data_IF_637795836314
#
_entry.id   IF_637795836314
#
_cell.length_a   1.000
_cell.length_b   1.000
_cell.length_c   1.000
_cell.angle_alpha   90.00
_cell.angle_beta   90.00
_cell.angle_gamma   90.00
#
_symmetry.space_group_name_H-M   'P 1'
#
loop_
_entity.id
_entity.type
_entity.pdbx_description
1 polymer ?
#
# COMPACT_ATOMS: atom_id res chain seq x y z
N UNK A 1 -15.33 4.85 8.55
CA UNK A 1 -14.08 4.28 9.76
C UNK A 1 -14.29 2.17 9.47
N UNK A 2 -15.51 2.23 8.73
CA UNK A 2 -16.00 0.83 8.80
C UNK A 2 -15.45 0.12 7.33
N UNK A 3 -15.40 1.16 6.65
CA UNK A 3 -14.78 0.49 5.20
C UNK A 3 -13.54 0.59 5.22
N UNK A 4 -12.78 1.39 6.16
CA UNK A 4 -11.71 1.41 6.05
C UNK A 4 -10.40 -0.07 6.86
N UNK A 5 -11.50 -0.48 8.27
CA UNK A 5 -11.05 -0.98 8.61
C UNK A 5 -11.56 -2.42 8.05
N UNK A 6 -12.67 -2.59 7.40
CA UNK A 6 -12.48 -4.04 6.44
C UNK A 6 -11.68 -3.94 5.31
N UNK A 7 -10.92 -2.87 4.97
CA UNK A 7 -9.82 -2.96 3.93
C UNK A 7 -9.05 -3.35 4.59
N UNK A 8 -8.54 -3.01 5.75
CA UNK A 8 -7.77 -3.32 6.74
C UNK A 8 -7.15 -4.62 6.80
N UNK A 9 -8.54 -5.22 7.42
CA UNK A 9 -8.23 -6.76 7.60
C UNK A 9 -8.30 -7.70 6.29
N UNK A 10 -9.09 -7.17 5.06
CA UNK A 10 -8.10 -8.02 3.61
C UNK A 10 -7.38 -7.62 3.08
N UNK A 11 -6.97 -6.39 3.39
CA UNK A 11 -5.17 -6.57 2.27
C UNK A 11 -4.06 -7.47 2.94
N UNK A 12 -3.89 -7.76 3.94
CA UNK A 12 -2.75 -8.49 4.42
C UNK A 12 -2.93 -9.87 3.51
N UNK A 13 -3.85 -10.64 2.92
CA UNK A 13 -4.19 -11.40 2.45
C UNK A 13 -3.73 -11.28 0.96
N UNK A 14 -3.27 -10.37 0.08
CA UNK A 14 -2.43 -10.19 -1.04
C UNK A 14 -1.04 -10.33 -0.74
N UNK A 15 -1.08 -9.62 0.84
CA UNK A 15 0.75 -10.04 1.11
C UNK A 15 1.49 -11.38 1.38
N UNK A 16 0.24 -11.81 2.41
CA UNK A 16 0.65 -13.43 2.22
C UNK A 16 0.32 -14.14 1.05
N UNK A 17 -0.69 -14.16 -0.14
CA UNK A 17 -0.53 -14.30 -1.30
C UNK A 17 0.42 -14.38 -1.94
N UNK A 18 1.52 -13.23 -2.12
CA UNK A 18 2.73 -12.79 -2.24
C UNK A 18 3.70 -13.55 -2.24
N UNK A 19 3.72 -13.64 -0.56
CA UNK A 19 4.94 -14.15 0.12
C UNK A 19 5.21 -15.19 -0.47
N UNK A 20 3.91 -16.24 0.11
CA UNK A 20 3.25 -17.73 -0.42
C UNK A 20 3.96 -18.09 -1.97
N UNK A 21 3.80 -17.51 -2.82
CA UNK A 21 4.25 -17.21 -3.96
C UNK A 21 5.88 -17.07 -4.80
N UNK A 22 5.95 -16.31 -3.88
CA UNK A 22 7.82 -15.85 -4.47
C UNK A 22 8.64 -16.79 -3.86
N UNK A 23 8.52 -18.10 -3.50
CA UNK A 23 9.32 -18.93 -3.85
C UNK A 23 9.59 -19.70 -5.25
N UNK A 24 8.28 -19.53 -6.13
CA UNK A 24 7.98 -19.78 -7.75
C UNK A 24 7.52 -18.94 -8.24
N UNK A 25 7.22 -18.08 -8.27
CA UNK A 25 6.75 -16.61 -9.32
C UNK A 25 7.87 -15.36 -8.89
N UNK A 26 8.03 -14.79 -9.51
CA UNK A 26 9.05 -13.64 -8.85
C UNK A 26 7.86 -12.19 -8.60
N UNK A 27 8.68 -11.73 -7.65
CA UNK A 27 7.29 -10.18 -7.40
C UNK A 27 6.78 -9.19 -8.15
N UNK A 28 8.02 -9.61 -9.36
CA UNK A 28 7.24 -8.59 -10.49
C UNK A 28 6.07 -8.98 -11.41
N UNK A 29 6.54 -10.45 -11.30
CA UNK A 29 5.31 -11.24 -12.04
C UNK A 29 3.88 -11.30 -11.24
N UNK A 30 4.30 -11.46 -9.95
CA UNK A 30 2.52 -11.11 -8.62
C UNK A 30 2.14 -10.11 -9.09
N UNK A 31 2.94 -8.95 -8.88
CA UNK A 31 2.85 -7.60 -9.01
C UNK A 31 2.04 -7.20 -10.24
N UNK A 32 2.71 -7.65 -11.60
CA UNK A 32 1.58 -8.07 -12.60
C UNK A 32 -0.19 -8.47 -12.36
N UNK A 33 0.41 -9.35 -12.51
CA UNK A 33 -0.97 -10.56 -12.09
C UNK A 33 -2.12 -9.54 -11.31
N UNK A 34 -1.70 -8.72 -10.12
CA UNK A 34 -2.46 -7.94 -9.20
C UNK A 34 -3.08 -7.61 -9.94
N UNK A 35 -2.62 -6.40 -11.13
CA UNK A 35 -2.75 -5.32 -11.38
C UNK A 35 -3.77 -5.74 -13.15
N UNK A 36 -3.65 -6.65 -13.57
CA UNK A 36 -3.71 -7.48 -14.86
C UNK A 36 -5.49 -8.23 -14.76
N UNK A 37 -5.75 -8.81 -13.45
CA UNK A 37 -6.54 -9.19 -12.67
C UNK A 37 -7.45 -8.22 -12.50
N UNK A 38 -6.98 -7.07 -11.82
CA UNK A 38 -7.49 -5.72 -11.25
C UNK A 38 -8.34 -4.88 -12.69
N UNK A 39 -7.82 -4.71 -13.44
CA UNK A 39 -8.62 -4.51 -14.70
C UNK A 39 -9.02 -5.11 -15.03
N UNK A 40 -9.15 -6.66 -15.58
CA UNK A 40 -10.29 -7.34 -15.91
C UNK A 40 -11.53 -7.19 -14.99
N UNK A 41 -11.16 -7.33 -14.27
CA UNK A 41 -12.50 -7.37 -12.77
C UNK A 41 -13.39 -5.77 -12.97
N UNK A 42 -12.21 -4.63 -12.99
CA UNK A 42 -12.91 -3.63 -12.83
C UNK A 42 -13.56 -2.42 -14.71
N UNK A 43 -12.59 -3.73 -15.74
CA UNK A 43 -13.52 -3.42 -17.18
C UNK A 43 -15.14 -3.40 -16.91
N UNK A 44 -15.78 -4.39 -16.31
CA UNK A 44 -17.35 -4.65 -16.63
C UNK A 44 -18.25 -3.13 -16.17
N UNK A 45 -17.47 -2.56 -14.65
CA UNK A 45 -17.41 -1.25 -14.22
C UNK A 45 -17.30 0.05 -14.26
N UNK A 46 -16.20 -0.01 -15.18
CA UNK A 46 -15.40 0.65 -16.06
C UNK A 46 -17.08 1.62 -17.09
N UNK A 47 -17.05 0.54 -18.33
CA UNK A 47 -17.97 0.26 -19.34
C UNK A 47 -19.36 0.87 -18.64
N UNK A 48 -19.60 0.80 -16.92
CA UNK A 48 -20.69 1.47 -17.18
C UNK A 48 -20.83 3.47 -16.73
N UNK A 49 -19.92 3.10 -15.99
CA UNK A 49 -19.11 4.78 -16.07
C UNK A 49 -19.69 5.52 -17.19
N UNK A 50 -19.99 6.81 -17.13
CA UNK A 50 -20.37 8.29 -17.98
C UNK A 50 -19.37 8.78 -18.28
N UNK A 51 -19.33 9.57 -19.57
CA UNK A 51 -18.12 10.05 -20.03
C UNK A 51 -16.47 9.73 -20.52
N UNK A 52 -16.42 10.41 -20.89
CA UNK A 52 -14.78 10.14 -22.36
C UNK A 52 -14.06 9.28 -21.25
N UNK A 53 -13.29 8.16 -22.25
CA UNK A 53 -12.43 7.17 -21.84
C UNK A 53 -11.32 8.27 -21.52
N UNK A 54 -10.93 9.13 -22.37
CA UNK A 54 -9.27 10.22 -22.60
C UNK A 54 -10.16 11.44 -21.26
N UNK A 55 -9.97 10.94 -20.13
CA UNK A 55 -9.96 12.08 -19.07
C UNK A 55 -8.90 13.19 -19.38
N UNK A 56 -9.19 14.99 -18.85
CA UNK A 56 -8.07 15.50 -18.76
C UNK A 56 -7.46 15.05 -17.26
N UNK A 57 -7.23 14.49 -16.43
CA UNK A 57 -7.02 13.78 -15.47
C UNK A 57 -6.23 12.18 -15.38
N UNK A 58 -6.37 11.88 -16.82
CA UNK A 58 -5.22 10.68 -17.71
C UNK A 58 -3.83 11.02 -16.98
N UNK A 59 -3.10 11.56 -17.10
CA UNK A 59 -1.60 11.87 -16.94
C UNK A 59 -1.58 11.99 -15.13
N UNK A 60 -2.70 12.54 -14.38
CA UNK A 60 -2.64 12.02 -13.26
C UNK A 60 -3.22 10.50 -12.77
N UNK A 61 -3.95 9.61 -13.33
CA UNK A 61 -4.36 8.70 -13.39
C UNK A 61 -2.98 7.15 -13.82
N UNK A 62 -2.24 7.64 -15.35
CA UNK A 62 -1.02 7.12 -15.14
C UNK A 62 0.03 7.04 -13.76
N UNK A 63 0.21 8.21 -13.59
CA UNK A 63 1.38 8.47 -12.40
C UNK A 63 0.85 7.81 -11.12
N UNK A 64 -0.60 7.85 -11.09
CA UNK A 64 -1.19 7.07 -9.55
C UNK A 64 -0.48 5.55 -9.58
N UNK A 65 -1.23 4.65 -11.49
CA UNK A 65 -0.67 3.89 -11.81
C UNK A 65 0.41 3.25 -11.42
N UNK A 66 1.38 4.01 -11.99
CA UNK A 66 2.43 3.71 -12.00
C UNK A 66 3.34 3.56 -10.66
N UNK A 67 3.39 4.94 -9.44
CA UNK A 67 3.35 4.53 -7.96
C UNK A 67 2.99 3.75 -7.46
N UNK A 68 1.19 2.88 -7.71
CA UNK A 68 0.90 1.79 -6.72
C UNK A 68 1.83 0.53 -7.33
N UNK A 69 2.00 0.59 -8.57
CA UNK A 69 2.89 -0.59 -9.00
C UNK A 69 4.26 -0.66 -8.47
N UNK A 70 5.30 0.84 -8.72
CA UNK A 70 6.67 1.08 -7.63
C UNK A 70 6.00 0.14 -6.39
N UNK A 71 5.24 0.83 -5.92
CA UNK A 71 4.95 0.30 -4.04
C UNK A 71 4.60 -1.33 -3.94
N UNK A 72 4.15 -1.59 -5.05
CA UNK A 72 3.69 -3.68 -5.06
C UNK A 72 4.75 -3.96 -5.43
N UNK A 73 5.66 -3.82 -6.34
CA UNK A 73 6.65 -4.30 -6.84
C UNK A 73 8.01 -4.43 -5.59
N UNK A 74 8.00 -3.32 -4.92
CA UNK A 74 9.15 -3.04 -3.63
C UNK A 74 8.75 -4.01 -2.22
N UNK A 75 7.44 -3.77 -1.98
CA UNK A 75 6.33 -4.39 -0.85
C UNK A 75 6.80 -6.13 -1.10
N UNK A 76 6.13 -6.52 -2.25
CA UNK A 76 6.06 -7.70 -2.49
C UNK A 76 7.65 -8.45 -2.87
N UNK A 77 8.74 -7.47 -3.16
CA UNK A 77 9.86 -8.12 -3.61
C UNK A 77 10.77 -7.98 -1.88
N UNK A 78 10.33 -7.18 -0.74
CA UNK A 78 10.42 -7.29 0.64
C UNK A 78 9.85 -8.55 1.12
N UNK A 79 8.81 -9.41 0.58
CA UNK A 79 8.30 -10.04 2.23
C UNK A 79 8.82 -11.45 1.02
N UNK A 80 9.67 -11.54 -0.03
CA UNK A 80 11.04 -12.83 -0.12
C UNK A 80 11.50 -13.20 1.21
N UNK A 81 12.05 -12.01 1.77
CA UNK A 81 12.60 -11.40 2.53
C UNK A 81 12.48 -11.82 4.37
N UNK A 82 11.91 -10.58 4.50
CA UNK A 82 11.04 -10.38 5.69
C UNK A 82 9.71 -11.46 6.13
N UNK A 83 9.34 -11.38 7.34
CA UNK A 83 8.03 -11.97 8.01
C UNK A 83 7.23 -10.45 7.51
N UNK A 84 5.87 -10.90 7.30
CA UNK A 84 4.85 -10.20 6.65
C UNK A 84 4.17 -9.09 8.08
N UNK A 85 4.60 -9.20 9.06
CA UNK A 85 4.27 -8.24 10.41
C UNK A 85 5.46 -7.16 10.62
N UNK A 86 7.13 -7.85 10.15
CA UNK A 86 7.80 -6.70 10.31
C UNK A 86 7.76 -5.20 8.77
N UNK A 87 7.74 -6.20 7.61
CA UNK A 87 7.89 -5.85 6.52
C UNK A 87 5.99 -4.57 6.76
N UNK A 88 5.04 -4.93 7.19
CA UNK A 88 4.01 -3.96 7.19
C UNK A 88 4.49 -2.92 8.58
N UNK A 89 5.29 -3.81 9.38
CA UNK A 89 5.51 -2.49 10.69
C UNK A 89 6.56 -1.33 10.00
N UNK A 90 7.83 -1.71 8.50
CA UNK A 90 7.99 -0.90 8.44
C UNK A 90 7.72 0.02 7.59
N UNK A 91 6.45 -0.75 6.61
CA UNK A 91 6.27 0.58 6.26
C UNK A 91 4.92 1.35 6.71
N UNK A 92 4.49 1.14 7.64
CA UNK A 92 3.53 2.40 9.06
C UNK A 92 4.38 3.73 8.99
N UNK A 93 5.66 3.94 8.50
CA UNK A 93 6.11 5.22 8.20
C UNK A 93 5.35 5.96 7.14
N UNK A 94 5.22 5.18 6.33
CA UNK A 94 3.46 5.48 5.16
C UNK A 94 2.88 6.46 5.77
N UNK A 95 2.09 6.87 6.72
CA UNK A 95 0.64 7.79 7.35
C UNK A 95 1.87 8.89 7.73
N UNK A 96 2.88 8.87 8.30
CA UNK A 96 3.80 10.01 9.01
C UNK A 96 4.28 10.54 7.66
N UNK A 97 4.38 10.09 6.56
CA UNK A 97 5.01 10.25 5.22
C UNK A 97 3.61 11.19 4.53
N UNK A 98 2.59 10.61 4.56
CA UNK A 98 1.56 11.24 4.12
C UNK A 98 1.15 12.51 4.98
N UNK A 99 1.22 12.16 5.87
CA UNK A 99 1.28 13.91 7.02
C UNK A 99 1.63 15.31 6.49
N UNK A 100 3.37 14.74 6.19
CA UNK A 100 4.42 15.61 5.87
C UNK A 100 3.66 15.63 4.13
N UNK A 101 3.94 15.43 3.22
CA UNK A 101 3.49 14.99 2.02
C UNK A 101 1.62 16.57 1.60
N UNK A 102 0.76 15.76 2.49
CA UNK A 102 -0.50 16.40 2.74
C UNK A 102 -0.09 18.19 3.09
N UNK A 103 0.66 17.90 3.97
CA UNK A 103 0.86 19.77 4.16
C UNK A 103 1.74 20.33 2.72
N UNK A 104 2.42 19.87 2.38
CA UNK A 104 3.10 20.62 1.09
C UNK A 104 2.10 20.89 -0.03
N UNK A 105 1.51 19.38 -0.47
CA UNK A 105 0.86 19.33 -1.67
C UNK A 105 -0.58 20.00 -1.45
N UNK A 106 -1.05 19.72 -0.33
CA UNK A 106 -2.76 20.02 -0.17
C UNK A 106 -2.84 21.18 0.80
N UNK A 107 -1.93 21.90 1.05
CA UNK A 107 -1.65 23.11 1.98
C UNK A 107 -2.27 22.79 3.28
N UNK A 108 -1.98 21.72 3.87
CA UNK A 108 -2.55 21.53 5.20
C UNK A 108 -1.19 22.18 5.85
N UNK A 109 -1.65 23.25 7.07
CA UNK A 109 -0.62 22.95 8.00
C UNK A 109 -0.15 22.15 9.21
N UNK A 110 0.99 21.99 9.06
CA UNK A 110 1.99 21.16 10.20
C UNK A 110 2.26 22.03 10.83
N UNK A 111 1.92 21.38 12.83
CA UNK A 111 2.79 22.77 13.71
C UNK A 111 3.55 21.48 14.50
N UNK A 112 4.83 22.22 15.08
CA UNK A 112 6.05 21.81 15.62
C UNK A 112 5.69 20.59 16.56
N UNK A 113 4.87 20.01 16.76
CA UNK A 113 4.14 18.61 17.76
C UNK A 113 3.97 17.71 16.22
N UNK A 114 3.27 18.18 15.26
CA UNK A 114 3.10 17.27 14.53
C UNK A 114 4.69 16.02 13.98
N UNK A 115 5.41 17.24 13.82
CA UNK A 115 6.67 17.39 13.09
C UNK A 115 7.58 16.33 14.21
N UNK A 116 7.34 16.34 15.43
CA UNK A 116 7.86 15.62 16.95
C UNK A 116 7.59 14.23 16.85
N UNK A 117 5.83 14.27 16.26
CA UNK A 117 5.22 12.91 16.32
C UNK A 117 5.93 12.23 15.00
N UNK A 118 6.41 12.87 13.62
CA UNK A 118 6.27 12.59 12.94
C UNK A 118 8.05 11.77 12.74
N UNK A 119 8.83 12.28 13.44
CA UNK A 119 10.42 12.03 13.90
C UNK A 119 10.37 11.14 14.91
N UNK A 120 9.85 10.86 15.76
CA UNK A 120 9.40 9.84 16.78
C UNK A 120 9.02 8.18 16.07
N UNK A 121 7.84 8.78 15.30
CA UNK A 121 7.23 7.09 14.59
C UNK A 121 8.59 6.67 13.78
N UNK A 122 9.09 7.81 12.67
CA UNK A 122 10.39 7.61 12.45
C UNK A 122 11.24 6.52 13.00
N UNK A 123 11.77 7.06 14.19
CA UNK A 123 12.55 6.33 15.21
C UNK A 123 12.05 4.89 15.69
N UNK A 124 10.56 4.55 15.57
CA UNK A 124 10.05 3.62 15.81
C UNK A 124 10.38 2.27 14.93
N UNK A 125 10.43 3.24 13.59
CA UNK A 125 10.79 2.00 12.48
C UNK A 125 12.23 1.48 12.25
N UNK A 126 13.01 2.29 12.70
CA UNK A 126 14.10 2.60 12.76
C UNK A 126 14.83 1.08 13.49
N UNK A 127 13.95 1.38 15.10
CA UNK A 127 13.86 -0.03 15.74
C UNK A 127 13.53 -1.25 14.95
N UNK A 128 12.49 -1.53 13.91
CA UNK A 128 12.10 -2.45 13.76
C UNK A 128 12.82 -2.55 12.47
N UNK A 129 13.60 -1.68 11.98
CA UNK A 129 14.21 -2.31 10.68
C UNK A 129 15.87 -2.90 11.07
N UNK A 130 16.26 -2.24 12.19
CA UNK A 130 17.30 -2.89 12.88
C UNK A 130 18.14 -4.09 12.93
N UNK A 131 17.48 -5.54 13.39
CA UNK A 131 17.56 -6.16 13.65
C UNK A 131 17.47 -6.66 11.78
N UNK A 132 16.55 -6.59 11.38
CA UNK A 132 16.11 -6.85 9.83
C UNK A 132 17.24 -6.60 8.79
N UNK A 133 18.02 -5.25 8.84
CA UNK A 133 18.92 -4.71 8.26
C UNK A 133 20.45 -5.67 8.48
N UNK A 134 20.50 -5.88 9.55
CA UNK A 134 21.80 -6.35 10.17
C UNK A 134 21.89 -7.50 9.32
N UNK A 135 20.46 -8.04 9.35
CA UNK A 135 20.51 -10.35 8.76
C UNK A 135 20.62 -10.26 6.76
N UNK A 136 19.95 -8.59 6.65
CA UNK A 136 19.45 -9.12 5.12
C UNK A 136 20.26 -8.01 4.63
N UNK A 137 20.44 -6.57 5.24
CA UNK A 137 21.03 -5.74 4.27
C UNK A 137 19.66 -4.75 3.81
N UNK A 138 20.31 -4.05 2.47
CA UNK A 138 19.61 -3.33 1.37
C UNK A 138 18.08 -3.71 1.30
N UNK A 139 17.77 -5.27 1.53
CA UNK A 139 16.64 -5.25 0.79
C UNK A 139 15.47 -5.14 2.21
N UNK A 140 16.11 -5.20 3.66
CA UNK A 140 15.27 -4.23 4.56
C UNK A 140 14.74 -2.84 4.53
N UNK A 141 14.76 -1.79 3.80
CA UNK A 141 14.81 -0.68 3.47
C UNK A 141 13.68 -0.63 2.33
N UNK A 142 13.70 -2.12 1.53
CA UNK A 142 12.14 -1.73 0.76
C UNK A 142 10.70 -1.58 0.82
N UNK A 143 10.20 -1.66 1.93
CA UNK A 143 9.22 -1.39 2.97
C UNK A 143 9.10 0.19 3.04
N UNK A 144 10.22 1.15 3.02
CA UNK A 144 10.43 2.67 3.40
C UNK A 144 10.04 3.38 2.14
N UNK A 145 10.68 2.55 0.46
CA UNK A 145 10.52 2.89 -0.43
C UNK A 145 8.79 2.40 -0.85
N UNK A 146 8.40 1.32 -0.35
CA UNK A 146 7.00 1.27 -0.55
C UNK A 146 6.33 2.46 0.07
N UNK A 147 6.42 2.76 0.91
CA UNK A 147 5.77 3.84 1.93
C UNK A 147 6.26 5.39 1.44
N UNK A 148 6.90 5.33 0.90
CA UNK A 148 6.74 6.87 0.25
C UNK A 148 5.92 6.81 -1.03
N UNK A 149 6.11 5.81 -2.02
CA UNK A 149 5.26 5.67 -3.26
C UNK A 149 4.47 5.35 -3.06
N UNK A 150 3.76 5.24 -2.11
CA UNK A 150 2.55 4.85 -1.36
C UNK A 150 1.24 6.02 -1.06
N UNK A 151 2.52 6.87 -0.23
CA UNK A 151 1.81 8.46 0.03
C UNK A 151 1.64 9.20 -0.90
N UNK A 152 2.66 8.76 -2.06
CA UNK A 152 2.38 9.91 -3.16
C UNK A 152 1.25 9.42 -3.79
N UNK A 153 1.18 8.11 -3.87
CA UNK A 153 -0.14 7.25 -4.89
C UNK A 153 -1.63 7.75 -3.99
N UNK A 154 -1.73 7.73 -2.89
CA UNK A 154 -2.65 8.03 -1.62
C UNK A 154 -2.84 9.44 -1.92
N UNK A 155 -1.97 11.01 -1.82
CA UNK A 155 -2.28 12.24 -2.36
C UNK A 155 -3.09 12.35 -3.74
N UNK A 156 -2.51 11.54 -4.45
CA UNK A 156 -2.88 11.86 -6.00
C UNK A 156 -4.32 10.89 -5.87
N UNK A 157 -4.95 9.85 -4.92
CA UNK A 157 -6.03 9.30 -5.19
C UNK A 157 -6.59 10.43 -4.35
N UNK A 158 -6.68 11.02 -2.99
CA UNK A 158 -7.53 12.01 -2.70
C UNK A 158 -7.83 12.95 -3.33
N UNK A 159 -6.96 13.86 -3.98
CA UNK A 159 -6.88 14.50 -5.27
C UNK A 159 -8.07 14.42 -6.11
N UNK A 160 -8.06 13.14 -6.66
CA UNK A 160 -9.14 12.67 -7.55
C UNK A 160 -10.08 12.20 -7.13
N UNK A 161 -10.59 11.94 -5.81
CA UNK A 161 -11.65 10.56 -5.55
C UNK A 161 -12.78 11.85 -4.73
N UNK A 162 -12.53 12.75 -5.28
CA UNK A 162 -13.43 13.90 -5.15
C UNK A 162 -14.32 14.33 -6.77
N UNK A 163 -13.83 14.19 -7.70
CA UNK A 163 -13.72 14.14 -9.35
C UNK A 163 -13.94 12.87 -9.64
N UNK A 164 -13.67 12.42 -9.85
CA UNK A 164 -13.77 10.44 -10.36
C UNK A 164 -14.64 9.73 -10.08
N UNK A 165 -15.49 8.68 -10.90
CA UNK A 165 -15.98 7.90 -9.86
C UNK A 165 -14.86 6.61 -9.41
N UNK A 166 -15.28 6.16 -8.60
CA UNK A 166 -14.09 5.34 -7.69
C UNK A 166 -13.62 3.80 -8.70
N UNK A 167 -14.75 3.45 -9.99
CA UNK A 167 -14.41 2.26 -10.55
C UNK A 167 -13.86 2.56 -11.65
N UNK A 168 -13.66 3.86 -11.94
CA UNK A 168 -12.54 4.45 -13.02
C UNK A 168 -11.37 4.62 -12.70
N UNK A 169 -11.23 4.97 -11.44
CA UNK A 169 -10.09 5.66 -10.41
C UNK A 169 -9.00 4.07 -10.74
N UNK A 170 -9.18 2.89 -10.08
CA UNK A 170 -9.54 1.78 -10.03
C UNK A 170 -9.39 1.40 -11.44
N UNK A 171 -9.73 0.93 -12.17
CA UNK A 171 -9.76 0.60 -13.47
C UNK A 171 -8.08 1.33 -13.65
N UNK A 172 -8.69 2.53 -14.34
CA UNK A 172 -6.95 3.64 -14.70
C UNK A 172 -5.90 2.97 -13.87
N UNK A 173 -5.84 2.31 -12.82
CA UNK A 173 -4.69 2.40 -11.76
C UNK A 173 -4.18 0.89 -12.19
N UNK A 174 -5.32 -0.13 -12.19
CA UNK A 174 -4.96 -1.34 -13.31
C UNK A 174 -4.18 -1.29 -14.36
N UNK A 175 -4.88 -0.68 -15.32
CA UNK A 175 -4.60 -0.27 -16.98
C UNK A 175 -3.09 0.11 -16.85
N UNK A 176 -2.73 1.34 -15.80
CA UNK A 176 -1.49 2.03 -15.91
C UNK A 176 -0.46 1.24 -15.15
N UNK A 177 -0.88 0.57 -14.04
CA UNK A 177 0.27 -0.81 -13.18
C UNK A 177 0.49 -1.85 -13.91
N UNK A 178 -0.40 -2.18 -14.80
CA UNK A 178 -0.48 -3.38 -15.83
C UNK A 178 0.59 -3.31 -16.66
N UNK A 179 0.63 -2.15 -17.66
CA UNK A 179 1.30 -1.32 -18.79
C UNK A 179 2.91 -1.35 -18.02
N UNK A 180 3.07 -0.31 -16.70
CA UNK A 180 4.19 -0.48 -16.08
C UNK A 180 5.30 -2.07 -15.78
N UNK A 181 3.92 -2.65 -15.12
CA UNK A 181 5.05 -4.30 -14.75
C UNK A 181 5.04 -4.91 -16.15
N UNK A 182 4.22 -4.69 -17.09
CA UNK A 182 4.49 -5.31 -18.57
C UNK A 182 5.79 -4.43 -18.82
N UNK A 183 6.28 -3.64 -18.98
CA UNK A 183 6.75 -3.40 -19.38
C UNK A 183 8.29 -3.69 -18.71
N UNK A 184 8.29 -3.50 -17.28
CA UNK A 184 9.17 -4.03 -16.40
C UNK A 184 9.59 -5.28 -16.36
N UNK A 185 8.66 -6.34 -16.81
CA UNK A 185 8.72 -7.56 -16.78
C UNK A 185 9.76 -7.63 -17.79
N UNK A 186 8.89 -7.38 -19.07
CA UNK A 186 9.48 -7.43 -20.48
C UNK A 186 11.67 -6.69 -20.31
N UNK A 187 11.50 -5.86 -19.66
CA UNK A 187 12.59 -5.03 -19.93
C UNK A 187 13.81 -6.25 -18.73
N UNK A 188 13.24 -6.75 -17.67
CA UNK A 188 13.89 -7.34 -16.75
C UNK A 188 14.32 -9.52 -17.39
N UNK A 189 12.97 -9.41 -17.91
CA UNK A 189 13.64 -10.47 -18.68
C UNK A 189 14.50 -10.70 -19.68
N UNK A 190 14.37 -9.48 -20.21
CA UNK A 190 16.18 -9.03 -21.07
C UNK A 190 16.91 -8.94 -20.66
N UNK A 191 17.06 -8.69 -19.58
CA UNK A 191 18.13 -7.82 -18.73
C UNK A 191 18.48 -9.21 -17.61
N UNK A 192 17.72 -10.42 -17.37
CA UNK A 192 18.36 -11.26 -16.07
C UNK A 192 17.67 -10.91 -15.01
N UNK A 193 16.85 -10.07 -14.66
CA UNK A 193 16.53 -9.99 -13.46
C UNK A 193 15.42 -10.80 -12.76
N UNK A 194 15.78 -11.53 -12.00
CA UNK A 194 15.58 -12.61 -11.18
C UNK A 194 14.01 -11.94 -10.90
N UNK A 195 14.06 -10.46 -9.96
CA UNK A 195 12.68 -10.80 -9.75
C UNK A 195 11.76 -9.51 -10.59
N UNK A 196 12.35 -9.42 -11.57
CA UNK A 196 11.19 -9.35 -13.22
C UNK A 196 10.63 -10.68 -13.95
N UNK A 197 11.34 -12.07 -13.67
CA UNK A 197 11.68 -13.20 -14.33
C UNK A 197 9.90 -13.20 -15.05
N UNK A 198 9.75 -14.13 -15.90
CA UNK A 198 8.32 -14.30 -15.95
C UNK A 198 8.19 -16.18 -16.14
N UNK A 199 7.24 -16.59 -15.63
CA UNK A 199 7.23 -18.23 -15.92
C UNK A 199 5.81 -18.65 -15.45
N UNK A 200 5.80 -19.44 -16.55
CA UNK A 200 4.12 -20.06 -16.96
C UNK A 200 3.18 -20.58 -15.63
N UNK A 201 2.51 -19.94 -14.78
CA UNK A 201 1.86 -20.39 -13.87
C UNK A 201 1.15 -21.25 -13.64
N UNK A 202 1.29 -22.64 -12.84
CA UNK A 202 0.42 -23.77 -12.92
C UNK A 202 -1.11 -23.45 -12.32
N UNK A 203 -2.06 -24.08 -11.78
CA UNK A 203 -3.46 -24.37 -12.40
C UNK A 203 -3.78 -23.47 -10.85
N UNK A 204 -2.96 -23.86 -9.97
CA UNK A 204 -2.88 -23.69 -8.23
C UNK A 204 -2.43 -21.58 -7.77
N UNK A 205 -1.45 -22.11 -9.07
CA UNK A 205 -1.04 -20.34 -8.74
C UNK A 205 -1.58 -19.71 -9.55
N UNK A 206 -2.05 -20.29 -10.53
CA UNK A 206 -3.21 -19.23 -11.38
C UNK A 206 -4.61 -18.51 -10.56
N UNK A 207 -5.30 -19.68 -9.45
CA UNK A 207 -5.86 -19.62 -8.65
C UNK A 207 -5.96 -18.80 -7.46
N UNK A 208 -4.47 -18.85 -7.23
CA UNK A 208 -3.86 -17.73 -6.13
C UNK A 208 -3.39 -16.04 -6.77
N UNK A 209 -3.32 -16.07 -8.00
CA UNK A 209 -2.96 -14.82 -8.52
C UNK A 209 -4.12 -14.29 -9.02
N UNK A 210 -5.33 -14.88 -9.21
CA UNK A 210 -6.58 -14.08 -9.09
C UNK A 210 -7.51 -13.75 -8.15
N UNK A 211 -7.10 -14.77 -7.09
CA UNK A 211 -7.48 -14.49 -5.56
C UNK A 211 -6.75 -12.97 -5.15
N UNK A 212 -5.79 -12.79 -5.45
CA UNK A 212 -4.50 -11.61 -5.12
C UNK A 212 -5.42 -10.81 -5.64
N UNK A 213 -5.97 -10.35 -6.99
CA UNK A 213 -6.46 -9.59 -7.80
C UNK A 213 -7.71 -9.44 -7.28
N UNK A 214 -8.51 -10.23 -6.94
CA UNK A 214 -10.03 -9.94 -6.35
C UNK A 214 -9.99 -9.44 -4.84
N UNK A 215 -8.94 -9.92 -4.26
CA UNK A 215 -8.79 -8.91 -2.30
C UNK A 215 -8.14 -7.58 -3.02
N UNK A 216 -7.58 -7.70 -3.65
CA UNK A 216 -6.44 -5.97 -4.11
C UNK A 216 -7.48 -5.01 -4.57
N UNK A 217 -8.68 -5.80 -5.45
CA UNK A 217 -9.67 -5.00 -6.18
C UNK A 217 -10.54 -4.47 -5.15
N UNK A 218 -11.30 -5.15 -3.94
CA UNK A 218 -11.32 -5.14 -3.40
C UNK A 218 -11.44 -4.10 -2.21
N UNK A 219 -10.33 -4.59 -1.89
CA UNK A 219 -9.79 -3.64 -0.72
C UNK A 219 -9.65 -2.31 -1.26
N UNK A 220 -8.97 -2.16 -2.24
CA UNK A 220 -8.26 -0.73 -2.44
C UNK A 220 -9.28 0.36 -3.11
N UNK A 221 -10.86 -0.50 -3.76
CA UNK A 221 -12.03 -0.20 -4.10
C UNK A 221 -12.82 0.64 -2.62
N UNK A 222 -12.35 -0.20 -0.97
CA UNK A 222 -13.01 0.50 0.14
C UNK A 222 -12.00 1.25 0.68
N UNK A 223 -10.95 1.44 0.28
CA UNK A 223 -9.94 2.42 0.71
C UNK A 223 -10.41 3.98 -0.36
N UNK A 224 -10.86 3.60 -1.24
CA UNK A 224 -11.20 5.28 -1.78
C UNK A 224 -12.55 5.49 -1.30
N UNK A 225 -13.55 4.47 -1.43
CA UNK A 225 -14.73 4.99 -0.71
C UNK A 225 -14.92 5.58 0.44
N UNK A 226 -13.26 5.16 1.45
CA UNK A 226 -13.45 5.28 2.42
C UNK A 226 -12.58 7.40 2.38
N UNK A 227 -11.86 7.38 1.55
CA UNK A 227 -10.93 8.67 1.10
C UNK A 227 -12.34 9.87 0.76
N UNK A 228 -13.21 9.18 0.03
CA UNK A 228 -14.71 9.77 -0.74
C UNK A 228 -15.60 10.54 0.79
N UNK A 229 -15.46 9.53 2.01
CA UNK A 229 -16.70 10.16 2.82
C UNK A 229 -15.82 10.89 4.11
N UNK A 230 -14.41 10.63 4.11
CA UNK A 230 -14.08 11.15 5.31
C UNK A 230 -12.16 11.27 4.51
N UNK A 231 -12.14 12.60 5.04
CA UNK A 231 -10.26 13.45 4.86
C UNK A 231 -9.37 12.34 5.54
N UNK A 232 -8.04 12.14 4.92
CA UNK A 232 -6.95 11.16 5.33
C UNK A 232 -6.71 11.34 6.83
N UNK A 233 -6.24 12.45 7.47
CA UNK A 233 -6.10 12.64 8.66
C UNK A 233 -7.16 11.70 9.49
N UNK A 234 -7.98 11.46 9.31
CA UNK A 234 -9.30 10.64 10.19
C UNK A 234 -9.09 9.55 9.99
N UNK A 235 -8.82 8.79 8.53
CA UNK A 235 -8.78 7.45 8.19
C UNK A 235 -7.48 6.95 9.27
N UNK A 236 -6.67 7.48 8.81
CA UNK A 236 -4.65 7.21 9.01
C UNK A 236 -4.53 6.49 10.54
N UNK A 237 -5.46 6.53 11.24
CA UNK A 237 -5.05 5.23 12.49
C UNK A 237 -5.54 4.26 11.87
N UNK A 238 -6.38 4.48 11.27
CA UNK A 238 -7.65 2.88 11.16
C UNK A 238 -6.56 2.33 10.25
N UNK A 239 -5.49 2.34 9.33
CA UNK A 239 -4.18 1.90 8.38
C UNK A 239 -4.02 1.34 9.18
N UNK A 240 -3.53 1.33 10.60
CA UNK A 240 -2.69 0.60 11.41
C UNK A 240 -3.44 -0.54 11.88
N UNK A 241 -4.15 -1.34 11.87
CA UNK A 241 -5.18 -2.21 11.93
C UNK A 241 -4.88 -3.44 11.19
N UNK A 242 -4.25 -3.06 10.12
CA UNK A 242 -3.63 -3.73 9.05
C UNK A 242 -2.70 -5.11 9.32
N UNK A 243 -2.03 -4.48 10.52
CA UNK A 243 -0.48 -5.11 11.20
C UNK A 243 -1.16 -6.69 11.97
N UNK A 244 -2.81 -6.25 12.64
CA UNK A 244 -3.51 -7.26 13.12
C UNK A 244 -3.52 -8.58 11.82
N UNK A 245 -3.87 -8.16 10.85
CA UNK A 245 -4.18 -9.20 9.84
C UNK A 245 -2.55 -10.08 9.19
N UNK A 246 -1.93 -8.84 9.25
CA UNK A 246 -0.35 -9.32 8.86
C UNK A 246 0.61 -10.27 9.91
N UNK A 247 0.00 -10.00 10.84
CA UNK A 247 0.33 -10.58 12.70
C UNK A 247 0.02 -12.25 12.27
N UNK A 248 -1.56 -12.31 11.85
CA UNK A 248 -2.23 -13.57 12.13
C UNK A 248 -1.93 -14.32 10.90
N UNK A 249 -1.96 -13.80 9.37
CA UNK A 249 -1.52 -14.56 8.43
C UNK A 249 -0.29 -14.85 8.52
N UNK A 250 0.83 -14.06 9.18
CA UNK A 250 2.07 -14.29 9.37
C UNK A 250 2.06 -15.91 10.08
N UNK A 251 1.49 -15.57 10.95
CA UNK A 251 1.87 -16.92 12.32
C UNK A 251 1.03 -17.81 11.46
N UNK A 252 -0.11 -18.21 11.33
CA UNK A 252 -0.82 -19.21 10.22
C UNK A 252 -0.53 -19.75 9.45
N UNK A 253 0.31 -19.28 8.11
CA UNK A 253 1.17 -19.44 6.76
C UNK A 253 2.53 -19.87 6.96
N UNK A 254 3.02 -19.03 8.02
CA UNK A 254 4.29 -18.97 7.45
C UNK A 254 5.00 -19.20 9.11
N UNK A 255 4.89 -19.76 10.66
CA UNK A 255 5.02 -19.92 11.98
C UNK A 255 5.81 -18.39 12.05
N UNK A 256 5.30 -16.94 11.65
CA UNK A 256 5.89 -15.94 11.85
C UNK A 256 5.42 -15.31 12.49
N UNK A 257 5.87 -15.43 14.29
CA UNK A 257 5.72 -14.11 15.02
C UNK A 257 6.72 -12.97 15.27
N UNK A 258 5.70 -12.15 15.22
CA UNK A 258 6.92 -10.53 15.84
C UNK A 258 7.47 -10.86 16.65
N UNK A 259 9.03 -10.57 16.91
CA UNK A 259 9.61 -10.14 17.73
C UNK A 259 9.66 -8.95 19.02
N UNK A 260 9.98 -9.31 20.46
CA UNK A 260 9.55 -8.37 20.72
C UNK A 260 10.42 -6.70 20.70
N UNK A 261 11.16 -6.53 19.78
CA UNK A 261 11.80 -5.56 19.15
C UNK A 261 10.74 -4.92 18.28
N UNK A 262 10.43 -5.41 16.92
CA UNK A 262 9.24 -5.04 16.57
C UNK A 262 7.89 -4.53 17.04
N UNK A 263 7.42 -5.75 18.12
CA UNK A 263 6.47 -5.14 18.70
C UNK A 263 6.83 -3.66 19.95
N UNK A 264 8.03 -3.43 20.02
CA UNK A 264 8.50 -2.01 20.84
C UNK A 264 8.69 -1.34 19.29
N UNK A 265 8.64 -1.37 18.24
CA UNK A 265 9.00 -0.41 17.02
C UNK A 265 7.44 -0.15 16.61
N UNK A 266 6.74 -1.36 16.20
CA UNK A 266 5.20 -0.96 15.90
C UNK A 266 4.48 -0.13 17.21
N UNK A 267 5.24 -0.37 18.54
CA UNK A 267 4.27 0.23 19.64
C UNK A 267 4.36 2.13 19.36
N UNK A 268 5.50 2.23 19.10
CA UNK A 268 6.28 3.29 18.86
C UNK A 268 5.75 4.16 17.64
N UNK A 269 5.43 3.58 16.31
CA UNK A 269 4.92 4.08 15.55
C UNK A 269 3.48 4.48 15.27
N UNK A 270 2.58 3.10 15.81
CA UNK A 270 1.03 3.74 16.11
C UNK A 270 0.71 4.53 17.28
N UNK A 271 2.00 4.64 18.41
CA UNK A 271 1.54 5.74 19.19
C UNK A 271 1.41 6.84 18.69
N UNK A 272 2.95 7.20 17.67
CA UNK A 272 3.11 8.99 17.32
C UNK A 272 2.21 9.05 16.38
N UNK A 273 1.38 7.89 15.48
CA UNK A 273 0.49 8.11 14.70
C UNK A 273 -1.03 8.70 15.06
N UNK A 274 -1.30 7.53 16.15
CA UNK A 274 -2.54 8.27 17.15
C UNK A 274 -2.65 9.45 17.56
N UNK A 275 -1.03 9.95 18.00
CA UNK A 275 -1.01 11.52 19.11
C UNK A 275 -1.28 12.20 17.30
N UNK A 276 -0.64 12.16 16.35
CA UNK A 276 -1.01 12.76 14.98
C UNK A 276 -2.70 13.01 14.76
N UNK A 277 -3.30 11.90 14.87
CA UNK A 277 -4.68 11.95 14.35
C UNK A 277 -5.38 12.58 15.63
N UNK A 278 -5.08 12.41 17.06
CA UNK A 278 -5.55 13.05 18.09
C UNK A 278 -5.77 14.63 18.20
N UNK A 279 -4.51 14.96 17.86
CA UNK A 279 -4.09 16.42 17.85
C UNK A 279 -4.99 17.24 16.65
N UNK A 280 -5.00 16.23 15.37
CA UNK A 280 -5.98 17.27 14.42
C UNK A 280 -7.22 16.99 14.27
N UNK A 281 -8.21 15.93 15.22
CA UNK A 281 -9.65 15.91 15.61
C UNK A 281 -9.73 17.26 16.64
N UNK A 282 -8.68 17.15 17.40
CA UNK A 282 -8.96 18.21 18.72
C UNK A 282 -8.55 19.89 17.94
N UNK A 283 -7.83 19.71 16.95
CA UNK A 283 -7.64 21.26 16.07
C UNK A 283 -9.31 21.62 15.72
N UNK A 284 -9.80 20.53 14.93
CA UNK A 284 -11.39 20.82 14.09
C UNK A 284 -12.31 21.06 14.93
N UNK A 285 -12.00 20.35 15.85
CA UNK A 285 -13.08 20.68 17.27
C UNK A 285 -13.71 22.18 17.67
N UNK A 286 -12.56 22.48 17.85
CA UNK A 286 -11.82 24.45 18.09
C UNK A 286 -12.61 25.09 17.08
N UNK A 287 -11.98 24.88 15.72
CA UNK A 287 -12.54 25.54 14.89
C UNK A 287 -14.37 25.47 13.80
N UNK A 288 -15.22 24.69 14.89
CA UNK A 288 -16.43 24.77 15.00
C UNK A 288 -17.16 25.97 15.19
N UNK A 289 -17.54 26.98 15.26
CA UNK A 289 -18.35 28.20 16.10
C UNK A 289 -19.88 27.30 16.32
#
# INVERSE_FOLDING_TARGET
>A
MTLMVLAMLILPGIDAIAKWLSTTISSGQVAWSRFFFQTLLMLPLFLRTRGPILTPALPLHALRGALIALATLLFFSALKYLPLADAISIFFVEPLILTLLGALFLGESVGWRRLTAVAVGFAGSLVVIRPSFSALGLPALLPLGTALSFAVYLILTRKLAQREYPERMQFYAGVFGGIVMSVALAAGEVANISVLSFVWPDRWQWMLLAGLGVIATSGHLLVVHAFRRAPAGLLAPFQYVEIIGATFLGLVFFGDFPDATTWVGVAIIVSSGMYVFHREATLARRVKP
#
